data_IF_052344195794
#
_entry.id   IF_052344195794
#
_cell.length_a   1.000
_cell.length_b   1.000
_cell.length_c   1.000
_cell.angle_alpha   90.00
_cell.angle_beta   90.00
_cell.angle_gamma   90.00
#
_symmetry.space_group_name_H-M   'P 1'
#
loop_
_entity.id
_entity.type
_entity.pdbx_description
1 polymer ?
#
# COMPACT_ATOMS: atom_id res chain seq x y z
N UNK A 1 -43.98 15.24 66.90
CA UNK A 1 -43.07 15.23 65.96
C UNK A 1 -42.65 13.96 65.30
N UNK A 2 -43.09 12.82 64.95
CA UNK A 2 -43.08 11.57 64.41
C UNK A 2 -42.99 11.05 63.25
N UNK A 3 -44.29 11.95 62.73
CA UNK A 3 -44.76 12.08 61.25
C UNK A 3 -44.06 12.34 59.91
N UNK A 4 -42.74 13.10 60.26
CA UNK A 4 -42.05 14.26 59.71
C UNK A 4 -41.24 12.75 59.01
N UNK A 5 -40.96 12.31 59.82
CA UNK A 5 -39.21 11.16 60.17
C UNK A 5 -39.92 9.92 59.14
N UNK A 6 -40.96 9.66 59.06
CA UNK A 6 -41.28 8.79 58.26
C UNK A 6 -42.01 9.17 56.81
N UNK A 7 -42.09 10.59 56.47
CA UNK A 7 -42.04 10.72 54.82
C UNK A 7 -40.80 10.81 54.10
N UNK A 8 -39.66 11.36 54.86
CA UNK A 8 -38.49 11.31 54.01
C UNK A 8 -37.94 10.19 54.02
N UNK A 9 -38.27 8.77 55.16
CA UNK A 9 -37.62 7.64 54.36
C UNK A 9 -37.93 6.99 53.36
N UNK A 10 -39.50 7.08 53.19
CA UNK A 10 -40.39 6.69 52.07
C UNK A 10 -39.85 7.17 50.41
N UNK A 11 -39.74 8.37 51.02
CA UNK A 11 -38.80 8.86 49.50
C UNK A 11 -37.54 8.54 49.11
N UNK A 12 -37.13 7.77 50.10
CA UNK A 12 -35.17 7.54 49.71
C UNK A 12 -35.77 6.08 49.29
N UNK A 13 -36.73 5.26 49.67
CA UNK A 13 -36.81 4.09 48.96
C UNK A 13 -37.45 4.19 47.62
N UNK A 14 -37.24 4.73 47.05
CA UNK A 14 -38.18 5.02 45.79
C UNK A 14 -37.34 4.89 44.42
N UNK A 15 -36.06 5.17 44.55
CA UNK A 15 -34.71 5.81 43.68
C UNK A 15 -34.05 4.63 43.08
N UNK A 16 -34.97 3.53 42.74
CA UNK A 16 -34.31 2.34 42.59
C UNK A 16 -33.86 2.93 40.89
N UNK A 17 -32.44 3.07 40.52
CA UNK A 17 -31.66 3.16 39.34
C UNK A 17 -32.27 2.37 37.85
N UNK A 18 -33.69 2.76 37.32
CA UNK A 18 -33.67 1.95 35.61
C UNK A 18 -31.91 2.17 35.70
N UNK A 19 -31.16 0.83 35.20
CA UNK A 19 -30.34 0.64 34.28
C UNK A 19 -31.08 0.39 32.90
N UNK A 20 -31.19 1.37 32.07
CA UNK A 20 -31.12 1.07 30.58
C UNK A 20 -30.53 -0.01 29.76
N UNK A 21 -30.64 -0.70 29.73
CA UNK A 21 -29.64 -1.88 29.53
C UNK A 21 -29.46 -1.70 27.48
N UNK A 22 -28.67 -1.08 27.49
CA UNK A 22 -27.92 -0.43 26.35
C UNK A 22 -28.69 -1.66 25.06
N UNK A 23 -28.96 -1.81 24.41
CA UNK A 23 -29.59 -3.02 23.13
C UNK A 23 -28.57 -2.84 22.26
N UNK A 24 -27.04 -3.72 22.12
CA UNK A 24 -25.89 -3.52 20.94
C UNK A 24 -26.37 -4.37 19.89
N UNK A 25 -27.27 -3.59 18.90
CA UNK A 25 -27.19 -4.37 17.65
C UNK A 25 -25.99 -4.62 16.99
N UNK A 26 -25.34 -5.89 16.86
CA UNK A 26 -24.24 -5.85 16.05
C UNK A 26 -24.67 -5.70 14.78
N UNK A 27 -24.45 -4.59 14.16
CA UNK A 27 -24.53 -4.38 12.27
C UNK A 27 -23.20 -5.33 11.84
N UNK A 28 -23.68 -6.21 10.64
CA UNK A 28 -21.89 -6.89 9.89
C UNK A 28 -21.58 -5.27 9.30
N UNK A 29 -20.34 -4.94 9.70
CA UNK A 29 -19.77 -3.97 8.67
C UNK A 29 -18.64 -4.62 7.75
N UNK A 30 -19.46 -4.58 6.69
CA UNK A 30 -19.00 -5.33 5.19
C UNK A 30 -18.22 -3.96 4.33
N UNK A 31 -16.66 -4.46 3.90
CA UNK A 31 -15.95 -3.41 3.09
C UNK A 31 -15.91 -4.01 2.07
N UNK A 32 -16.69 -4.18 0.71
CA UNK A 32 -16.03 -4.19 -0.65
C UNK A 32 -15.53 -3.54 -1.58
N UNK A 33 -14.85 -4.01 -2.12
CA UNK A 33 -14.02 -3.75 -3.60
C UNK A 33 -14.03 -4.57 -4.92
N UNK A 34 -14.37 -3.71 -5.65
CA UNK A 34 -14.83 -4.57 -7.16
C UNK A 34 -14.05 -3.80 -8.33
N UNK A 35 -13.77 -4.25 -9.00
CA UNK A 35 -13.43 -3.71 -10.41
C UNK A 35 -14.00 -4.66 -11.86
N UNK A 36 -14.18 -4.09 -12.27
CA UNK A 36 -15.00 -4.13 -13.92
C UNK A 36 -14.50 -4.05 -15.11
N UNK A 37 -13.11 -4.87 -14.81
CA UNK A 37 -12.63 -4.31 -16.39
C UNK A 37 -12.53 -5.62 -17.55
N UNK A 38 -12.28 -5.84 -18.33
CA UNK A 38 -11.83 -6.39 -19.64
C UNK A 38 -10.31 -5.96 -19.62
N UNK A 39 -9.81 -7.01 -20.07
CA UNK A 39 -8.40 -7.30 -20.48
C UNK A 39 -8.20 -8.36 -21.27
N UNK A 40 -7.03 -8.03 -22.23
CA UNK A 40 -6.39 -9.45 -22.89
C UNK A 40 -5.10 -9.81 -22.74
N UNK A 41 -4.93 -10.99 -21.87
CA UNK A 41 -4.09 -11.44 -21.37
C UNK A 41 -3.08 -12.56 -22.34
N UNK A 42 -2.37 -12.82 -22.37
CA UNK A 42 -1.38 -13.52 -23.15
C UNK A 42 -1.30 -15.37 -21.96
N UNK A 43 -1.67 -16.09 -23.16
CA UNK A 43 -1.49 -17.65 -22.63
C UNK A 43 -0.59 -17.46 -21.32
N UNK A 44 -0.71 -18.30 -20.07
CA UNK A 44 0.40 -18.00 -19.35
C UNK A 44 1.05 -17.01 -18.60
N UNK A 45 0.22 -16.04 -19.22
CA UNK A 45 0.76 -14.50 -19.17
C UNK A 45 -0.20 -13.98 -17.75
N UNK A 46 0.63 -12.76 -16.77
CA UNK A 46 -0.06 -12.02 -15.74
C UNK A 46 -0.14 -10.34 -16.59
N UNK A 47 -1.51 -9.94 -15.81
CA UNK A 47 -1.88 -8.62 -15.87
C UNK A 47 -2.19 -7.67 -15.00
N UNK A 48 -1.79 -6.97 -14.16
CA UNK A 48 -2.16 -6.07 -13.33
C UNK A 48 -3.26 -5.12 -13.94
N UNK A 49 -4.39 -5.33 -12.87
CA UNK A 49 -5.54 -4.76 -13.21
C UNK A 49 -5.32 -3.37 -12.31
N UNK A 50 -5.11 -3.03 -11.66
CA UNK A 50 -4.59 -1.53 -10.96
C UNK A 50 -4.28 -2.26 -9.24
N UNK A 51 -3.82 -0.87 -8.46
CA UNK A 51 -3.49 -0.41 -7.07
C UNK A 51 -4.57 0.40 -6.45
N UNK A 52 -4.70 -0.45 -5.12
CA UNK A 52 -5.23 1.16 -4.11
C UNK A 52 -4.26 0.72 -2.98
N UNK A 53 -3.44 1.91 -3.04
CA UNK A 53 -2.62 2.46 -1.89
C UNK A 53 -3.31 3.37 -0.85
N UNK A 54 -3.64 3.52 0.20
CA UNK A 54 -4.09 4.27 1.25
C UNK A 54 -3.45 4.31 2.41
N UNK A 55 -2.72 5.31 2.68
CA UNK A 55 -2.05 5.99 3.96
C UNK A 55 -3.29 7.16 4.80
N UNK A 56 -3.12 6.66 6.04
CA UNK A 56 -3.70 7.56 7.16
C UNK A 56 -2.45 8.20 7.92
N UNK A 57 -2.88 9.38 8.81
CA UNK A 57 -1.76 9.76 9.75
C UNK A 57 -2.83 10.23 10.45
N UNK A 58 -3.14 10.22 11.90
CA UNK A 58 -3.23 10.76 12.92
C UNK A 58 -2.27 10.88 14.21
N UNK A 59 -2.77 12.52 14.13
CA UNK A 59 -1.84 12.94 15.22
C UNK A 59 -2.78 13.53 16.24
N UNK A 60 -3.24 13.03 17.44
CA UNK A 60 -3.39 13.12 18.45
C UNK A 60 -3.07 14.28 19.95
N UNK A 61 -3.21 15.17 20.42
CA UNK A 61 -2.53 15.99 20.79
C UNK A 61 -3.57 16.36 22.28
N UNK A 62 -2.98 15.71 23.32
CA UNK A 62 -3.59 16.08 24.93
C UNK A 62 -3.05 16.72 25.42
N UNK A 63 -3.12 18.23 26.35
CA UNK A 63 -1.82 18.39 28.06
C UNK A 63 -2.23 20.09 27.60
N UNK A 64 -1.22 20.27 28.63
CA UNK A 64 -1.44 21.76 29.12
C UNK A 64 -0.76 22.59 27.74
N UNK A 65 -1.31 24.08 28.18
CA UNK A 65 -0.97 25.37 27.03
C UNK A 65 0.59 25.04 26.82
N UNK A 66 1.70 25.22 28.25
CA UNK A 66 2.78 25.50 27.94
C UNK A 66 3.52 24.30 27.17
N UNK A 67 3.00 23.48 26.50
CA UNK A 67 3.36 22.22 25.59
C UNK A 67 4.54 23.06 24.32
N UNK A 68 3.73 24.58 23.85
CA UNK A 68 4.45 24.84 22.89
C UNK A 68 6.05 25.02 22.85
N UNK A 69 6.08 25.05 24.05
CA UNK A 69 7.68 25.34 24.64
C UNK A 69 8.76 24.70 23.77
N UNK A 70 10.00 24.71 23.08
CA UNK A 70 10.70 23.44 22.57
C UNK A 70 11.28 23.21 23.94
N UNK A 71 11.56 21.72 23.90
CA UNK A 71 12.58 20.98 24.57
C UNK A 71 11.35 21.10 25.77
N UNK A 72 10.76 21.22 26.44
CA UNK A 72 9.26 20.89 27.47
C UNK A 72 8.62 20.51 26.81
N UNK A 73 7.60 20.91 25.65
CA UNK A 73 6.65 20.41 25.10
C UNK A 73 6.89 18.59 24.72
N UNK A 74 7.62 18.13 25.01
CA UNK A 74 7.48 16.66 25.05
C UNK A 74 7.46 16.04 26.30
N UNK A 75 7.93 16.72 27.04
CA UNK A 75 7.68 16.14 28.78
C UNK A 75 6.02 16.18 29.21
N UNK A 76 5.31 17.07 29.08
CA UNK A 76 4.29 18.18 29.70
C UNK A 76 2.94 17.32 28.82
N UNK A 77 3.72 16.79 27.32
CA UNK A 77 2.37 16.69 26.12
C UNK A 77 2.13 15.10 25.91
N UNK A 78 0.83 14.71 25.94
CA UNK A 78 0.06 13.53 25.70
C UNK A 78 0.29 13.77 24.25
N UNK A 79 0.60 12.41 23.71
CA UNK A 79 1.03 12.65 21.96
C UNK A 79 0.14 11.28 21.64
N UNK A 80 -0.28 11.19 20.78
CA UNK A 80 -0.57 9.79 20.19
C UNK A 80 -0.40 9.99 18.54
N UNK A 81 0.13 8.87 17.88
CA UNK A 81 0.51 9.05 16.55
C UNK A 81 0.44 8.16 16.06
N UNK A 82 -0.47 7.54 15.00
CA UNK A 82 -0.96 6.26 14.54
C UNK A 82 -1.10 6.38 13.35
N UNK A 83 -0.26 5.48 12.57
CA UNK A 83 -0.13 5.95 10.71
C UNK A 83 -0.78 4.29 10.43
N UNK A 84 -1.60 4.30 9.74
CA UNK A 84 -1.65 3.23 8.73
C UNK A 84 -1.72 3.23 7.16
N UNK A 85 -0.58 2.37 6.93
CA UNK A 85 -0.76 2.08 5.37
C UNK A 85 -1.61 0.39 4.69
N UNK A 86 -2.05 0.69 3.63
CA UNK A 86 -2.70 -0.16 3.22
C UNK A 86 -2.20 -0.57 1.39
N UNK A 87 -1.57 -1.48 1.29
CA UNK A 87 -1.82 -1.45 -0.12
C UNK A 87 -2.48 -2.76 -0.75
N UNK A 88 -3.52 -3.03 -1.87
CA UNK A 88 -3.99 -3.78 -2.49
C UNK A 88 -3.73 -3.82 -3.82
N UNK A 89 -3.70 -5.21 -4.22
CA UNK A 89 -3.36 -5.09 -6.10
C UNK A 89 -3.93 -6.55 -6.56
N UNK A 90 -4.93 -6.18 -7.25
CA UNK A 90 -5.38 -6.74 -7.97
C UNK A 90 -4.26 -7.19 -9.42
N UNK A 91 -4.16 -8.92 -9.53
CA UNK A 91 -4.06 -9.31 -10.71
C UNK A 91 -4.70 -10.26 -11.38
N UNK A 92 -4.70 -10.62 -12.62
CA UNK A 92 -5.37 -11.82 -13.11
C UNK A 92 -4.16 -12.27 -13.97
N UNK A 93 -4.45 -13.82 -13.95
CA UNK A 93 -3.59 -14.70 -14.47
C UNK A 93 -4.40 -15.76 -15.23
N UNK A 94 -4.30 -16.06 -16.72
CA UNK A 94 -4.85 -16.51 -17.63
C UNK A 94 -4.01 -17.62 -18.01
N UNK A 95 -4.62 -18.89 -18.15
CA UNK A 95 -3.90 -19.98 -18.73
C UNK A 95 -4.65 -21.05 -19.49
N UNK A 96 -4.85 -21.29 -20.81
CA UNK A 96 -5.16 -22.21 -21.33
C UNK A 96 -5.64 -23.56 -21.65
N UNK A 97 -5.74 -24.12 -21.37
CA UNK A 97 -5.66 -25.82 -20.89
C UNK A 97 -6.32 -26.80 -22.11
N UNK A 98 -5.51 -27.37 -23.22
CA UNK A 98 -5.12 -28.37 -23.86
C UNK A 98 -5.69 -29.31 -23.38
N UNK A 99 -6.67 -29.64 -24.01
CA UNK A 99 -7.40 -31.27 -22.98
C UNK A 99 -7.25 -32.59 -23.82
N UNK A 100 -6.63 -32.03 -25.06
CA UNK A 100 -6.43 -33.37 -26.13
C UNK A 100 -4.36 -33.85 -25.55
N UNK A 101 -4.16 -32.57 -25.61
CA UNK A 101 -2.17 -32.51 -25.40
C UNK A 101 -2.09 -33.07 -23.90
N UNK A 102 -3.20 -33.33 -22.88
CA UNK A 102 -2.69 -33.39 -21.69
C UNK A 102 -3.82 -34.93 -21.71
N UNK A 103 -4.49 -35.62 -22.29
CA UNK A 103 -4.87 -37.10 -22.41
C UNK A 103 -3.39 -37.19 -23.47
N UNK A 104 -3.09 -36.90 -24.50
CA UNK A 104 -2.38 -37.82 -24.16
C UNK A 104 -0.81 -37.96 -23.82
N UNK A 105 -0.72 -36.98 -23.13
CA UNK A 105 0.50 -37.05 -21.64
C UNK A 105 0.33 -37.79 -21.06
N UNK A 106 -0.67 -37.87 -20.82
CA UNK A 106 -1.40 -38.96 -19.40
C UNK A 106 -1.92 -40.50 -19.93
N UNK A 107 -1.50 -40.55 -21.20
CA UNK A 107 -1.51 -41.97 -21.90
C UNK A 107 -0.52 -41.79 -22.36
N UNK A 108 0.59 -41.38 -22.76
CA UNK A 108 2.01 -41.65 -22.49
C UNK A 108 2.19 -41.74 -21.54
N UNK A 109 2.05 -41.64 -20.03
CA UNK A 109 2.77 -41.62 -18.80
C UNK A 109 2.46 -43.07 -18.60
N UNK A 110 1.10 -43.67 -18.94
CA UNK A 110 0.63 -44.47 -18.50
C UNK A 110 0.69 -45.91 -19.20
N UNK A 111 1.30 -45.62 -20.60
CA UNK A 111 2.19 -46.77 -21.38
C UNK A 111 3.66 -46.54 -20.89
N UNK A 112 4.63 -45.32 -20.59
CA UNK A 112 5.79 -45.81 -19.70
C UNK A 112 5.09 -46.30 -18.42
N UNK A 113 4.59 -46.14 -18.01
CA UNK A 113 4.14 -47.32 -16.25
C UNK A 113 4.21 -48.08 -16.56
N UNK A 114 3.22 -48.81 -17.85
CA UNK A 114 3.00 -50.41 -18.29
C UNK A 114 4.21 -50.93 -18.30
N UNK A 115 4.86 -50.07 -19.15
CA UNK A 115 6.27 -50.20 -20.04
C UNK A 115 7.28 -50.90 -18.94
N UNK A 116 7.33 -50.32 -18.12
CA UNK A 116 8.37 -50.35 -16.94
C UNK A 116 7.85 -51.57 -15.91
N UNK A 117 6.83 -51.83 -16.81
CA UNK A 117 6.97 -54.05 -15.39
C UNK A 117 5.93 -53.48 -14.75
N UNK A 118 4.97 -54.36 -14.06
CA UNK A 118 4.42 -55.37 -12.79
C UNK A 118 4.94 -55.10 -11.65
N UNK A 119 6.03 -54.52 -11.57
CA UNK A 119 6.30 -54.23 -10.38
C UNK A 119 5.62 -53.64 -9.05
N UNK A 120 5.41 -54.17 -7.68
CA UNK A 120 4.87 -53.01 -6.89
C UNK A 120 5.73 -52.05 -7.07
N UNK A 121 5.11 -50.90 -7.11
CA UNK A 121 5.14 -49.83 -6.44
C UNK A 121 5.92 -49.67 -5.36
N UNK A 122 7.42 -49.67 -4.59
CA UNK A 122 7.57 -49.99 -3.16
C UNK A 122 6.98 -48.78 -3.05
N UNK A 123 6.85 -48.88 -1.32
CA UNK A 123 5.98 -47.79 -0.99
C UNK A 123 6.70 -46.13 -0.76
N UNK A 124 7.93 -46.18 -0.94
CA UNK A 124 9.54 -45.07 -0.94
C UNK A 124 9.23 -44.73 -2.28
N UNK A 125 8.91 -45.42 -3.39
CA UNK A 125 8.82 -44.36 -4.78
C UNK A 125 7.12 -43.88 -4.92
N UNK A 126 6.36 -44.09 -4.06
CA UNK A 126 4.90 -43.48 -4.43
C UNK A 126 5.22 -42.40 -3.52
N UNK A 127 5.77 -42.68 -2.44
CA UNK A 127 6.15 -41.50 -0.99
C UNK A 127 6.94 -40.52 -1.99
N UNK A 128 8.04 -40.94 -2.85
CA UNK A 128 9.40 -39.38 -3.29
C UNK A 128 8.61 -38.88 -4.44
N UNK A 129 7.33 -39.21 -5.20
CA UNK A 129 6.64 -39.00 -6.01
C UNK A 129 5.55 -37.89 -5.41
N UNK A 130 4.80 -38.21 -4.56
CA UNK A 130 4.31 -37.38 -3.85
C UNK A 130 5.05 -36.22 -3.37
N UNK A 131 6.56 -36.62 -2.45
CA UNK A 131 7.31 -35.31 -2.10
C UNK A 131 7.20 -34.44 -3.41
N UNK A 132 8.06 -34.75 -4.65
CA UNK A 132 8.25 -34.14 -5.69
C UNK A 132 7.27 -33.13 -6.27
N UNK A 133 5.77 -34.09 -6.30
CA UNK A 133 4.73 -33.43 -6.90
C UNK A 133 4.40 -32.09 -5.69
N UNK A 134 4.44 -31.89 -4.71
CA UNK A 134 4.68 -31.13 -3.07
C UNK A 134 5.64 -30.63 -3.52
N UNK A 135 7.03 -30.55 -4.12
CA UNK A 135 7.90 -29.62 -4.45
C UNK A 135 7.71 -28.63 -5.48
N UNK A 136 7.33 -29.11 -6.52
CA UNK A 136 6.81 -28.33 -7.69
C UNK A 136 5.68 -27.34 -7.52
N UNK A 137 4.77 -28.09 -6.79
CA UNK A 137 3.26 -27.26 -6.26
C UNK A 137 4.06 -25.63 -5.89
N UNK A 138 5.19 -26.09 -4.29
CA UNK A 138 5.87 -24.98 -3.70
C UNK A 138 6.21 -24.27 -4.75
N UNK A 139 7.46 -24.75 -5.67
CA UNK A 139 8.07 -24.06 -6.20
C UNK A 139 7.28 -22.58 -7.01
N UNK A 140 6.15 -23.62 -7.64
CA UNK A 140 5.18 -22.20 -8.47
C UNK A 140 4.97 -21.26 -7.52
N UNK A 141 4.20 -21.50 -6.30
CA UNK A 141 3.73 -20.51 -5.08
C UNK A 141 5.10 -20.12 -4.90
N UNK A 142 6.10 -20.63 -5.06
CA UNK A 142 7.45 -19.56 -4.39
C UNK A 142 8.11 -18.66 -5.61
N UNK A 143 8.02 -19.14 -6.93
CA UNK A 143 8.32 -18.36 -8.07
C UNK A 143 7.24 -16.62 -7.96
N UNK A 144 5.85 -17.14 -7.61
CA UNK A 144 5.07 -16.52 -7.58
C UNK A 144 4.91 -15.24 -5.77
N UNK A 145 6.05 -16.20 -5.10
CA UNK A 145 5.99 -15.20 -4.06
C UNK A 145 7.47 -14.34 -3.92
N UNK A 146 8.31 -15.02 -4.56
CA UNK A 146 9.66 -14.15 -4.98
C UNK A 146 9.14 -13.38 -5.70
N UNK A 147 7.95 -13.21 -6.72
CA UNK A 147 8.35 -11.74 -7.72
C UNK A 147 7.72 -10.33 -6.90
N UNK A 148 6.85 -11.19 -5.78
CA UNK A 148 6.16 -10.26 -4.29
C UNK A 148 6.94 -9.81 -3.77
N UNK A 149 8.45 -10.66 -3.54
CA UNK A 149 9.32 -10.07 -2.98
C UNK A 149 10.36 -9.30 -3.23
N UNK A 150 10.71 -9.28 -4.70
CA UNK A 150 11.35 -8.08 -5.86
C UNK A 150 10.47 -7.38 -5.81
N UNK A 151 9.17 -7.29 -6.30
CA UNK A 151 7.72 -6.04 -6.26
C UNK A 151 8.08 -5.33 -4.72
N UNK A 152 8.47 -5.76 -4.13
CA UNK A 152 8.25 -5.26 -2.08
C UNK A 152 10.20 -4.34 -2.19
N UNK A 153 10.86 -4.27 -2.87
CA UNK A 153 11.77 -3.25 -3.24
C UNK A 153 10.90 -1.58 -3.73
N UNK A 154 11.01 -0.62 -3.28
CA UNK A 154 10.97 0.57 -3.51
C UNK A 154 11.92 0.39 -4.60
N UNK A 155 11.62 -0.24 -5.64
CA UNK A 155 12.08 0.48 -6.72
C UNK A 155 11.54 2.22 -6.84
N UNK A 156 11.98 2.77 -6.11
CA UNK A 156 13.36 4.43 -7.02
C UNK A 156 12.53 3.88 -8.25
N UNK A 157 11.10 5.35 -8.63
CA UNK A 157 11.17 5.03 -10.39
C UNK A 157 13.05 5.17 -10.80
N UNK A 158 12.71 4.12 -11.60
CA UNK A 158 13.56 3.58 -12.38
C UNK A 158 13.02 5.13 -13.53
N UNK A 159 13.62 6.42 -12.95
CA UNK A 159 13.96 7.62 -13.56
C UNK A 159 14.74 7.27 -14.81
N UNK A 160 13.97 7.05 -16.20
CA UNK A 160 14.70 7.40 -17.04
C UNK A 160 15.37 8.24 -17.06
N UNK A 161 17.08 7.67 -17.52
CA UNK A 161 17.56 8.83 -17.40
C UNK A 161 17.85 10.13 -18.04
N UNK A 162 16.94 11.23 -17.34
CA UNK A 162 16.36 12.16 -17.88
C UNK A 162 17.43 13.29 -17.51
N UNK A 163 18.94 13.17 -18.97
CA UNK A 163 19.79 14.22 -18.75
C UNK A 163 20.39 15.22 -18.28
N UNK A 164 21.08 15.53 -17.17
CA UNK A 164 20.85 16.96 -16.39
C UNK A 164 20.32 18.27 -16.85
N UNK A 165 20.74 18.09 -18.58
CA UNK A 165 20.57 19.31 -19.35
C UNK A 165 18.57 19.21 -19.17
N UNK A 166 17.91 18.17 -19.47
CA UNK A 166 16.67 18.06 -19.63
C UNK A 166 15.81 18.38 -18.36
N UNK A 167 16.27 17.73 -17.52
CA UNK A 167 16.04 18.45 -16.23
C UNK A 167 16.24 19.57 -15.94
N UNK A 168 17.19 20.42 -16.32
CA UNK A 168 17.41 21.87 -15.92
C UNK A 168 16.52 22.62 -17.10
N UNK A 169 16.07 21.88 -17.93
CA UNK A 169 15.19 22.67 -19.00
C UNK A 169 14.02 22.35 -18.74
N UNK A 170 13.47 21.42 -18.00
CA UNK A 170 12.08 21.63 -17.55
C UNK A 170 12.06 22.41 -16.00
N UNK A 171 12.79 22.78 -15.27
CA UNK A 171 13.02 23.84 -14.03
C UNK A 171 12.86 25.10 -14.68
N UNK A 172 13.81 25.21 -15.89
CA UNK A 172 13.07 26.82 -16.23
C UNK A 172 12.14 26.99 -16.73
N UNK A 173 11.84 26.11 -17.47
CA UNK A 173 10.07 26.13 -18.23
C UNK A 173 8.98 26.34 -17.21
N UNK A 174 9.06 25.58 -15.95
CA UNK A 174 8.31 25.79 -14.82
C UNK A 174 8.38 26.87 -13.81
N UNK A 175 9.47 27.58 -14.22
CA UNK A 175 10.05 29.06 -13.33
C UNK A 175 9.18 29.96 -14.36
N UNK A 176 9.41 29.78 -15.76
CA UNK A 176 8.90 30.70 -17.16
C UNK A 176 6.98 30.45 -16.56
N UNK A 177 6.29 29.74 -16.64
CA UNK A 177 5.28 29.33 -16.24
C UNK A 177 4.87 29.97 -14.66
N UNK A 178 5.23 29.27 -13.80
CA UNK A 178 5.07 29.73 -12.66
C UNK A 178 4.66 31.81 -12.49
N UNK A 179 5.54 32.10 -13.21
CA UNK A 179 5.53 33.23 -13.66
C UNK A 179 4.58 34.14 -14.44
N UNK A 180 4.09 33.38 -15.26
CA UNK A 180 2.54 33.72 -15.75
C UNK A 180 1.61 33.63 -14.88
N UNK A 181 1.76 32.34 -14.19
CA UNK A 181 0.14 32.31 -13.52
C UNK A 181 0.21 32.75 -12.53
N UNK A 182 0.81 34.11 -11.75
CA UNK A 182 0.86 35.24 -11.75
C UNK A 182 1.78 34.62 -9.86
N UNK A 183 2.32 33.26 -9.61
CA UNK A 183 3.13 32.56 -8.78
C UNK A 183 4.63 33.10 -8.53
N UNK A 184 4.97 34.18 -8.27
CA UNK A 184 6.28 34.46 -7.99
C UNK A 184 7.01 33.79 -6.88
N UNK A 185 6.37 33.32 -6.14
CA UNK A 185 6.81 32.15 -5.36
C UNK A 185 7.66 30.88 -5.37
N UNK A 186 6.38 30.61 -6.21
CA UNK A 186 6.51 29.06 -6.83
C UNK A 186 7.97 29.39 -8.04
N UNK A 187 8.06 30.54 -8.46
CA UNK A 187 8.86 30.32 -9.64
C UNK A 187 10.67 30.76 -8.85
N UNK A 188 10.53 31.18 -7.74
CA UNK A 188 11.45 31.47 -6.94
C UNK A 188 11.70 30.12 -6.38
N UNK A 189 11.50 29.10 -6.49
CA UNK A 189 12.15 27.96 -5.99
C UNK A 189 12.04 27.00 -7.30
N UNK A 190 11.64 27.46 -8.55
CA UNK A 190 11.88 26.73 -9.53
C UNK A 190 13.59 26.72 -9.90
N UNK A 191 13.55 28.60 -9.56
CA UNK A 191 15.11 29.04 -10.39
C UNK A 191 16.17 28.66 -9.41
N UNK A 192 15.90 28.54 -8.00
CA UNK A 192 16.57 27.72 -6.79
C UNK A 192 16.77 26.67 -7.01
N UNK A 193 15.84 25.33 -7.87
CA UNK A 193 16.61 24.06 -8.00
C UNK A 193 17.25 24.05 -9.29
N UNK A 194 16.79 25.00 -10.26
CA UNK A 194 17.72 24.76 -11.50
C UNK A 194 19.37 25.57 -11.27
N UNK A 195 19.43 26.62 -10.42
CA UNK A 195 20.61 26.87 -10.30
C UNK A 195 21.80 26.06 -9.20
N UNK A 196 20.93 24.72 -8.28
CA UNK A 196 21.73 23.72 -7.85
C UNK A 196 22.45 22.94 -8.97
N UNK A 197 21.59 22.45 -9.76
CA UNK A 197 21.69 21.69 -11.18
C UNK A 197 22.48 21.70 -12.19
N UNK A 198 23.00 23.42 -12.82
CA UNK A 198 23.81 23.89 -13.60
C UNK A 198 24.96 24.06 -13.19
N UNK A 199 26.37 23.57 -13.76
CA UNK A 199 27.45 23.85 -13.31
C UNK A 199 28.16 25.38 -14.27
N UNK A 200 27.57 25.36 -14.86
CA UNK A 200 27.72 26.71 -16.27
C UNK A 200 27.52 28.24 -15.17
N UNK A 201 28.75 28.62 -15.11
CA UNK A 201 29.27 29.93 -14.53
C UNK A 201 28.01 30.79 -15.43
N UNK A 202 28.15 31.23 -17.00
CA UNK A 202 27.22 32.09 -17.34
C UNK A 202 25.71 31.69 -16.62
N UNK A 203 25.12 30.32 -17.12
CA UNK A 203 23.93 30.17 -16.48
C UNK A 203 23.16 30.66 -15.22
N UNK A 204 24.20 30.18 -14.43
CA UNK A 204 24.25 30.63 -12.78
C UNK A 204 23.80 32.38 -12.92
N UNK A 205 24.90 33.34 -13.24
CA UNK A 205 24.81 34.44 -13.32
C UNK A 205 23.00 34.98 -14.04
N UNK A 206 22.84 34.27 -14.86
CA UNK A 206 20.93 34.80 -15.55
C UNK A 206 20.52 34.39 -14.47
N UNK A 207 20.28 32.84 -13.49
CA UNK A 207 19.44 32.37 -13.08
C UNK A 207 19.19 33.79 -11.95
N UNK A 208 20.30 33.88 -11.13
CA UNK A 208 20.96 35.02 -10.03
C UNK A 208 20.03 35.94 -10.51
N UNK A 209 20.31 36.73 -11.81
CA UNK A 209 19.40 38.13 -12.07
C UNK A 209 17.76 37.96 -12.04
N UNK A 210 17.61 37.05 -12.54
CA UNK A 210 16.64 36.43 -12.30
C UNK A 210 15.39 36.28 -11.09
N UNK A 211 16.31 35.63 -10.53
CA UNK A 211 16.21 35.93 -8.88
C UNK A 211 16.10 37.04 -8.07
N UNK A 212 16.53 37.79 -8.41
CA UNK A 212 16.96 39.59 -7.84
C UNK A 212 15.66 39.89 -8.43
N UNK A 213 15.00 39.87 -9.18
CA UNK A 213 13.81 40.45 -9.94
C UNK A 213 12.38 40.03 -9.36
N UNK A 214 12.47 38.89 -8.75
CA UNK A 214 11.98 38.07 -8.11
C UNK A 214 11.47 38.55 -6.56
N UNK A 215 12.02 39.00 -6.03
CA UNK A 215 12.24 39.58 -4.59
C UNK A 215 11.19 40.60 -4.79
#
# INVERSE_FOLDING_TARGET
MIRTKLFAAVCMLACVPQTTRAQVLQLPVVSQFSIGTSVLVPDRGAVTLGSLSRSHYRSVHRGHPLRSLPYLGRVIGNQARTQATRLSEVQVAASIIDHGALDQAVLAEAARRNDSGSGQLSRDQVLAGQLVSRRAGVTAAQRYRSSRAAARRPTKPTSTTVTAAEELQQLLTRASQSIRDGKPGAARIFYRMARKRTDDAVLQRLIDAQLNRLQ
#
